data_IF_633422329865
#
_entry.id   IF_633422329865
#
_cell.length_a   1.000
_cell.length_b   1.000
_cell.length_c   1.000
_cell.angle_alpha   90.00
_cell.angle_beta   90.00
_cell.angle_gamma   90.00
#
_symmetry.space_group_name_H-M   'P 1'
#
loop_
_entity.id
_entity.type
_entity.pdbx_description
1 polymer ?
#
# COMPACT_ATOMS: atom_id res chain seq x y z
N UNK A 1 10.97 -4.32 -4.11
CA UNK A 1 10.32 -4.28 -4.99
C UNK A 1 10.25 -5.85 -5.53
N UNK A 2 8.94 -5.90 -6.03
CA UNK A 2 9.18 -7.64 -7.53
C UNK A 2 9.06 -6.69 -8.31
N UNK A 3 9.56 -6.84 -9.43
CA UNK A 3 9.60 -6.75 -10.48
C UNK A 3 8.58 -7.58 -11.05
N UNK A 4 8.35 -8.09 -10.60
CA UNK A 4 7.06 -9.40 -11.24
C UNK A 4 5.60 -8.73 -11.47
N UNK A 5 5.26 -7.78 -11.17
CA UNK A 5 3.99 -7.23 -10.73
C UNK A 5 4.13 -6.01 -11.75
N UNK A 6 4.86 -5.60 -11.86
CA UNK A 6 4.59 -4.26 -13.45
C UNK A 6 4.16 -5.16 -14.84
N UNK A 7 3.77 -3.91 -15.68
CA UNK A 7 3.10 -4.84 -17.17
C UNK A 7 4.26 -3.73 -18.26
N UNK A 8 4.24 -2.61 -17.51
CA UNK A 8 5.64 -1.37 -18.29
C UNK A 8 6.77 -1.82 -17.48
N UNK A 9 8.15 -1.21 -18.41
CA UNK A 9 9.12 -0.78 -17.72
C UNK A 9 9.23 -0.03 -16.28
N UNK A 10 9.37 -0.19 -15.87
CA UNK A 10 9.10 0.60 -14.04
C UNK A 10 10.21 1.64 -14.15
N UNK A 11 9.51 3.02 -14.24
CA UNK A 11 9.80 4.50 -14.10
C UNK A 11 9.69 4.43 -12.31
N UNK A 12 8.69 3.86 -11.44
CA UNK A 12 8.53 4.21 -10.49
C UNK A 12 8.98 3.35 -8.96
N UNK A 13 9.28 3.85 -8.26
CA UNK A 13 10.01 2.65 -7.16
C UNK A 13 9.78 3.59 -5.71
N UNK A 14 9.55 2.58 -4.82
CA UNK A 14 9.08 2.98 -3.38
C UNK A 14 10.17 2.45 -2.66
N UNK A 15 11.43 3.12 -1.38
CA UNK A 15 12.02 2.57 -1.13
C UNK A 15 12.07 3.15 0.30
N UNK A 16 11.35 1.80 1.53
CA UNK A 16 11.42 2.02 2.89
C UNK A 16 12.53 2.35 3.93
N UNK A 17 12.66 3.65 4.40
CA UNK A 17 13.66 3.77 5.34
C UNK A 17 13.30 3.43 6.68
N UNK A 18 13.90 2.59 6.69
CA UNK A 18 13.45 1.29 8.15
C UNK A 18 14.10 1.69 9.22
N UNK A 19 13.63 2.57 9.83
CA UNK A 19 14.14 2.68 11.31
C UNK A 19 13.94 2.04 12.85
N UNK A 20 14.55 0.89 13.80
CA UNK A 20 14.02 0.32 14.36
C UNK A 20 14.01 1.23 15.63
N UNK A 21 12.70 1.47 16.48
CA UNK A 21 12.22 1.76 17.60
C UNK A 21 11.89 1.41 18.55
N UNK A 22 12.35 1.45 19.74
CA UNK A 22 11.62 0.44 20.70
C UNK A 22 10.82 1.38 21.95
N UNK A 23 10.18 0.64 22.68
CA UNK A 23 9.27 0.97 23.85
C UNK A 23 7.92 2.61 23.46
N UNK A 24 7.44 1.87 22.18
CA UNK A 24 6.43 3.01 21.88
C UNK A 24 5.16 2.79 22.15
N UNK A 25 4.36 3.65 22.90
CA UNK A 25 3.09 3.95 23.02
C UNK A 25 2.44 4.36 21.97
N UNK A 26 1.01 3.74 21.70
CA UNK A 26 0.40 3.91 20.40
C UNK A 26 -1.09 4.12 20.67
N UNK A 27 -1.37 5.38 20.50
CA UNK A 27 -2.72 6.50 20.90
C UNK A 27 -3.68 6.50 19.41
N UNK A 28 -4.49 5.68 19.20
CA UNK A 28 -5.17 5.95 17.90
C UNK A 28 -6.20 7.41 17.82
N UNK A 29 -5.47 7.75 16.49
CA UNK A 29 -5.55 8.81 16.13
C UNK A 29 -7.33 9.53 15.67
N UNK A 30 -8.36 7.98 15.84
CA UNK A 30 -9.29 8.34 14.86
C UNK A 30 -9.84 7.34 14.61
N UNK A 31 -11.18 6.70 14.73
CA UNK A 31 -12.00 5.47 14.92
C UNK A 31 -11.93 4.38 13.83
N UNK A 32 -10.72 4.61 12.79
CA UNK A 32 -10.45 3.79 11.83
C UNK A 32 -9.27 2.59 12.43
N UNK A 33 -8.95 3.16 13.82
CA UNK A 33 -7.57 2.08 13.92
C UNK A 33 -6.57 2.33 12.72
N UNK A 34 -6.28 2.81 11.89
CA UNK A 34 -4.94 2.74 10.93
C UNK A 34 -3.91 3.99 11.03
N UNK A 35 -4.10 4.99 11.99
CA UNK A 35 -3.44 6.53 12.43
C UNK A 35 -3.18 6.19 13.76
N UNK A 36 -2.21 6.82 14.40
CA UNK A 36 -1.35 6.76 15.79
C UNK A 36 -0.66 7.81 15.96
N UNK A 37 -0.88 8.73 17.29
CA UNK A 37 -0.07 9.28 18.02
C UNK A 37 1.06 8.24 18.31
N UNK A 38 2.27 9.05 18.41
CA UNK A 38 3.61 7.94 19.03
C UNK A 38 4.15 8.86 20.28
N UNK A 39 4.02 8.21 21.44
CA UNK A 39 4.67 8.73 22.51
C UNK A 39 5.60 7.53 23.09
N UNK A 40 6.92 7.94 24.07
CA UNK A 40 7.49 7.51 24.48
C UNK A 40 7.42 6.31 25.62
N UNK A 41 7.04 5.40 26.18
CA UNK A 41 6.70 4.82 27.36
C UNK A 41 7.91 4.95 28.12
N UNK A 42 9.22 5.31 28.04
CA UNK A 42 10.44 5.76 29.16
C UNK A 42 10.89 6.84 27.96
N UNK A 43 12.06 7.24 28.65
CA UNK A 43 13.45 7.80 27.79
C UNK A 43 14.27 7.05 26.79
N UNK A 44 14.12 7.07 25.77
CA UNK A 44 14.14 6.51 24.50
C UNK A 44 16.00 6.08 24.57
N UNK A 45 16.61 4.83 24.50
CA UNK A 45 18.07 4.90 23.94
C UNK A 45 18.57 5.40 23.03
N UNK A 46 17.71 6.16 22.26
CA UNK A 46 18.42 7.04 20.75
C UNK A 46 17.54 8.70 21.07
N UNK A 47 18.48 9.18 22.44
CA UNK A 47 17.67 9.96 22.85
C UNK A 47 18.15 11.22 21.69
N UNK A 48 18.53 11.18 20.57
CA UNK A 48 18.43 12.07 19.34
C UNK A 48 16.96 12.20 18.89
N UNK A 49 16.29 11.25 19.31
CA UNK A 49 14.87 11.20 18.35
C UNK A 49 13.86 12.16 19.58
N UNK A 50 14.28 12.44 20.82
CA UNK A 50 13.77 13.59 21.62
C UNK A 50 13.19 14.51 20.91
N UNK A 51 14.55 15.35 20.33
CA UNK A 51 14.43 16.36 19.46
C UNK A 51 12.83 16.80 18.35
N UNK A 52 12.69 15.42 18.17
CA UNK A 52 11.52 15.33 16.98
C UNK A 52 9.95 15.32 17.66
N UNK A 53 10.13 15.68 19.00
CA UNK A 53 8.68 15.52 20.09
C UNK A 53 8.06 16.81 19.81
N UNK A 54 6.65 16.90 19.76
CA UNK A 54 5.88 17.81 19.88
C UNK A 54 5.78 18.29 20.74
N UNK A 55 5.11 19.72 21.40
CA UNK A 55 4.31 20.38 22.24
C UNK A 55 3.95 19.38 23.31
N UNK A 56 3.34 18.13 22.75
CA UNK A 56 2.36 17.17 23.44
C UNK A 56 3.45 15.74 24.46
N UNK A 57 5.05 16.28 23.79
CA UNK A 57 5.59 15.36 23.99
C UNK A 57 5.60 13.72 23.07
N UNK A 58 4.72 14.27 21.87
CA UNK A 58 4.49 13.41 20.83
C UNK A 58 5.67 13.30 19.88
N UNK A 59 5.93 11.94 19.23
CA UNK A 59 6.97 11.58 18.36
C UNK A 59 6.45 12.22 16.59
N UNK A 60 6.92 13.79 16.49
CA UNK A 60 6.30 14.02 15.12
C UNK A 60 7.20 13.32 13.85
N UNK A 61 5.67 13.20 13.12
CA UNK A 61 5.87 12.27 11.41
C UNK A 61 6.86 13.73 11.02
N UNK A 62 6.08 14.56 11.12
CA UNK A 62 6.37 16.02 10.09
C UNK A 62 7.66 16.45 10.59
N UNK A 63 8.22 16.70 11.71
CA UNK A 63 9.70 16.98 12.13
C UNK A 63 10.52 15.86 11.80
N UNK A 64 10.47 14.91 11.71
CA UNK A 64 11.45 14.05 11.32
C UNK A 64 11.31 13.71 10.00
N UNK A 65 10.22 13.51 9.27
CA UNK A 65 10.38 13.90 7.60
C UNK A 65 11.37 14.87 6.81
N UNK A 66 10.72 16.22 7.63
CA UNK A 66 11.57 17.67 7.42
C UNK A 66 13.29 17.01 7.91
N UNK A 67 13.46 17.24 8.38
CA UNK A 67 14.77 17.19 8.51
C UNK A 67 15.55 15.55 7.73
N UNK A 68 14.85 14.43 7.51
CA UNK A 68 14.98 13.70 6.26
C UNK A 68 15.48 14.58 5.01
N UNK A 69 14.33 15.35 4.48
CA UNK A 69 14.23 15.90 3.78
C UNK A 69 15.54 17.04 3.38
N UNK A 70 15.51 17.52 4.21
CA UNK A 70 17.27 18.36 4.64
C UNK A 70 18.12 17.56 4.71
N UNK A 71 18.19 16.44 4.88
CA UNK A 71 19.61 15.49 4.87
C UNK A 71 19.65 15.50 3.64
N UNK A 72 18.83 14.48 2.98
CA UNK A 72 18.61 13.80 1.55
C UNK A 72 18.90 15.02 0.40
N UNK A 73 18.49 16.05 0.15
CA UNK A 73 18.61 17.34 -0.64
C UNK A 73 20.21 18.08 -0.23
N UNK A 74 20.87 18.12 0.69
CA UNK A 74 22.24 17.70 0.52
C UNK A 74 23.07 16.75 0.09
N UNK A 75 23.00 15.68 0.98
CA UNK A 75 24.09 14.42 -0.42
C UNK A 75 23.49 14.52 -1.33
N UNK A 76 22.20 14.31 -2.07
CA UNK A 76 21.71 14.56 -3.43
C UNK A 76 22.29 15.43 -4.68
N UNK A 77 23.35 16.74 -3.85
CA UNK A 77 24.06 17.30 -4.12
C UNK A 77 25.19 17.09 -4.19
N UNK A 78 25.47 16.08 -3.94
CA UNK A 78 27.08 15.37 -3.76
C UNK A 78 26.98 14.10 -4.46
N UNK A 79 26.38 13.65 -5.32
CA UNK A 79 25.89 12.70 -6.52
C UNK A 79 26.57 13.26 -7.69
N UNK A 80 27.48 12.75 -8.13
CA UNK A 80 28.17 13.44 -9.81
C UNK A 80 28.13 12.42 -10.79
N UNK A 81 27.52 11.10 -10.54
CA UNK A 81 26.90 10.17 -11.40
C UNK A 81 25.86 9.83 -12.01
N UNK A 82 24.99 10.87 -11.69
CA UNK A 82 23.81 11.27 -12.65
C UNK A 82 23.01 12.70 -11.87
N UNK A 83 22.58 12.88 -12.63
CA UNK A 83 21.11 13.88 -12.28
C UNK A 83 20.12 13.65 -11.38
N UNK A 84 20.22 14.03 -10.15
CA UNK A 84 19.23 13.79 -9.30
C UNK A 84 18.59 14.81 -8.36
N UNK A 85 17.56 15.01 -8.49
CA UNK A 85 16.20 15.88 -8.10
C UNK A 85 15.58 15.17 -7.03
N UNK A 86 15.10 16.80 -6.55
CA UNK A 86 14.29 15.80 -5.08
C UNK A 86 12.61 16.79 -5.62
N UNK A 87 11.34 16.61 -6.20
CA UNK A 87 10.45 16.89 -6.23
C UNK A 87 9.65 17.92 -5.32
N UNK A 88 8.59 18.68 -5.52
CA UNK A 88 8.30 19.65 -4.58
C UNK A 88 7.78 18.65 -3.44
N UNK A 89 7.27 18.99 -2.25
CA UNK A 89 6.69 18.22 -1.41
C UNK A 89 4.74 18.38 -1.65
N UNK A 90 4.85 16.96 -2.12
CA UNK A 90 3.44 17.35 -2.83
C UNK A 90 2.28 16.93 -1.12
N UNK A 91 1.08 17.90 -0.44
CA UNK A 91 0.62 18.34 0.65
C UNK A 91 -0.16 16.33 0.87
N UNK A 92 0.43 16.33 2.46
CA UNK A 92 -0.01 14.88 2.98
C UNK A 92 0.51 13.45 2.44
N UNK A 93 1.93 13.57 1.05
CA UNK A 93 2.34 12.40 0.82
C UNK A 93 3.30 11.84 1.72
N UNK A 94 3.70 11.32 2.32
CA UNK A 94 4.87 10.43 2.99
C UNK A 94 6.17 10.29 2.60
N UNK A 95 6.14 10.43 1.64
CA UNK A 95 7.41 10.12 0.40
C UNK A 95 8.18 11.49 -0.03
N UNK A 96 9.42 11.26 0.02
CA UNK A 96 9.98 12.22 -0.20
C UNK A 96 10.79 11.43 -1.80
N UNK A 97 9.67 12.19 -2.62
CA UNK A 97 10.17 11.45 -4.06
C UNK A 97 11.40 12.63 -4.87
N UNK A 98 12.48 11.25 -5.17
CA UNK A 98 13.70 11.44 -6.03
C UNK A 98 13.23 11.45 -7.92
N UNK A 99 13.95 12.25 -8.53
CA UNK A 99 13.86 11.80 -9.69
C UNK A 99 14.90 11.88 -10.37
N UNK A 100 15.38 10.96 -10.92
CA UNK A 100 16.78 10.66 -11.37
C UNK A 100 16.61 10.83 -12.87
N UNK A 101 17.50 11.52 -13.43
CA UNK A 101 17.23 11.43 -15.09
C UNK A 101 17.90 10.21 -15.65
N UNK A 102 17.92 9.51 -16.38
CA UNK A 102 18.72 8.68 -16.85
C UNK A 102 17.97 8.33 -18.24
N UNK A 103 18.08 9.23 -19.33
CA UNK A 103 17.90 9.15 -20.32
C UNK A 103 18.11 8.04 -21.37
N UNK A 104 17.31 7.18 -21.71
CA UNK A 104 15.74 8.00 -22.37
C UNK A 104 14.85 8.32 -21.63
N UNK A 105 14.98 7.69 -20.33
CA UNK A 105 13.83 7.42 -19.19
C UNK A 105 14.47 8.40 -18.23
N UNK A 106 12.90 8.89 -17.37
CA UNK A 106 13.19 9.43 -15.85
C UNK A 106 12.42 8.36 -14.79
N UNK A 107 13.52 8.23 -13.57
CA UNK A 107 12.94 7.33 -12.96
C UNK A 107 12.47 8.38 -11.50
N UNK A 108 11.88 7.73 -11.06
CA UNK A 108 11.12 8.53 -9.41
C UNK A 108 11.02 7.48 -8.77
N UNK A 109 12.02 8.03 -7.21
CA UNK A 109 11.92 6.84 -6.55
C UNK A 109 11.41 7.56 -5.60
N UNK A 110 10.35 7.08 -4.38
CA UNK A 110 9.57 7.68 -3.09
C UNK A 110 10.63 6.76 -2.24
N UNK A 111 11.11 7.63 -1.47
CA UNK A 111 11.52 7.50 -0.30
C UNK A 111 10.79 7.36 1.11
N UNK A 112 10.50 6.36 2.01
CA UNK A 112 9.09 6.57 2.50
C UNK A 112 10.14 6.31 4.35
N UNK A 113 10.31 7.13 5.28
CA UNK A 113 10.08 6.89 6.31
C UNK A 113 9.70 6.06 7.01
N UNK A 114 10.16 5.18 7.62
CA UNK A 114 9.27 3.86 8.61
C UNK A 114 10.41 3.84 9.92
N UNK A 115 8.84 3.55 10.73
CA UNK A 115 9.45 3.11 12.15
C UNK A 115 9.07 2.00 11.85
N UNK A 116 9.57 0.84 12.71
CA UNK A 116 9.73 -0.72 12.91
C UNK A 116 9.78 -0.83 14.05
N UNK A 117 8.53 -1.05 14.74
CA UNK A 117 8.50 -1.40 16.46
C UNK A 117 8.27 -2.71 17.02
N UNK A 118 9.14 -3.58 17.59
CA UNK A 118 8.75 -4.65 18.25
C UNK A 118 7.97 -4.74 19.41
N UNK A 119 6.68 -4.88 19.20
CA UNK A 119 5.35 -5.13 19.57
C UNK A 119 4.32 -6.04 19.03
N UNK A 120 3.39 -6.32 19.79
CA UNK A 120 2.01 -6.85 19.29
C UNK A 120 1.44 -6.00 18.26
N UNK A 121 0.89 -6.73 17.18
CA UNK A 121 -0.17 -5.85 16.57
C UNK A 121 -0.97 -5.10 17.01
N UNK A 122 -1.65 -3.98 16.73
CA UNK A 122 -2.70 -3.61 17.45
C UNK A 122 -4.22 -3.73 17.35
N UNK A 123 -4.85 -3.88 18.37
CA UNK A 123 -6.64 -4.50 18.46
C UNK A 123 -7.28 -4.25 16.91
N UNK A 124 -7.00 -3.32 16.62
CA UNK A 124 -7.72 -2.67 15.14
C UNK A 124 -7.46 -3.50 13.80
N UNK A 125 -6.30 -4.49 14.28
CA UNK A 125 -6.31 -5.52 13.14
C UNK A 125 -6.72 -7.02 13.93
N UNK A 126 -7.05 -7.49 14.79
CA UNK A 126 -7.49 -8.48 15.61
C UNK A 126 -8.24 -9.33 14.49
N UNK A 127 -9.20 -8.82 14.06
CA UNK A 127 -10.24 -9.09 13.17
C UNK A 127 -9.95 -9.58 11.61
N UNK A 128 -8.58 -8.50 11.13
CA UNK A 128 -7.72 -8.37 9.81
C UNK A 128 -6.88 -9.86 9.78
N UNK A 129 -6.48 -10.15 8.31
CA UNK A 129 -5.66 -10.89 8.12
C UNK A 129 -6.56 -11.96 8.77
N UNK A 130 -7.66 -12.52 7.37
CA UNK A 130 -8.45 -13.57 7.17
C UNK A 130 -7.61 -14.55 5.98
N UNK A 131 -6.96 -15.15 6.32
CA UNK A 131 -6.02 -16.32 5.10
C UNK A 131 -5.71 -17.32 5.88
N UNK A 132 -6.51 -18.16 6.56
CA UNK A 132 -6.66 -19.23 7.33
C UNK A 132 -7.07 -20.08 6.42
N UNK A 133 -8.02 -19.98 5.75
CA UNK A 133 -8.61 -20.91 4.43
C UNK A 133 -7.74 -20.98 3.25
N UNK A 134 -6.84 -19.95 3.19
CA UNK A 134 -6.29 -19.55 1.85
C UNK A 134 -4.84 -20.19 2.04
N UNK A 135 -3.90 -19.72 3.55
CA UNK A 135 -2.35 -19.48 3.51
C UNK A 135 -2.34 -20.63 4.80
N UNK A 136 -3.23 -21.04 5.44
CA UNK A 136 -3.27 -21.35 6.95
C UNK A 136 -3.29 -20.75 8.16
N UNK A 137 -3.68 -21.26 9.13
CA UNK A 137 -3.76 -20.60 10.51
C UNK A 137 -2.26 -20.74 10.93
N UNK A 138 -1.33 -21.29 10.60
CA UNK A 138 -0.04 -21.08 11.12
C UNK A 138 0.73 -20.40 10.51
N UNK A 139 0.46 -19.66 9.65
CA UNK A 139 1.04 -18.30 8.66
C UNK A 139 0.71 -17.12 8.92
N UNK A 140 -0.78 -17.53 9.02
CA UNK A 140 -1.41 -16.02 9.87
C UNK A 140 -0.36 -16.00 11.50
N UNK A 141 -0.22 -16.73 11.94
CA UNK A 141 0.28 -16.69 13.48
C UNK A 141 1.70 -16.08 13.02
N UNK A 142 2.70 -16.23 12.34
CA UNK A 142 3.56 -16.04 11.93
C UNK A 142 3.93 -14.52 11.84
N UNK A 143 2.63 -14.28 10.57
CA UNK A 143 2.87 -12.77 10.27
C UNK A 143 2.44 -12.11 11.43
N UNK A 144 1.52 -12.62 12.20
CA UNK A 144 1.36 -11.40 13.24
C UNK A 144 2.35 -11.86 14.52
N UNK A 145 3.59 -12.25 14.38
CA UNK A 145 4.43 -12.29 15.77
C UNK A 145 5.02 -11.14 14.59
N UNK A 146 5.06 -10.72 13.70
CA UNK A 146 6.16 -9.82 13.09
C UNK A 146 6.34 -8.65 13.79
N UNK A 147 7.14 -7.69 13.66
CA UNK A 147 7.52 -6.11 14.28
C UNK A 147 6.18 -5.00 13.34
N UNK A 148 5.54 -4.26 13.69
CA UNK A 148 4.82 -3.54 13.22
C UNK A 148 5.68 -2.65 12.81
N UNK A 149 4.87 -1.92 11.39
CA UNK A 149 5.73 -0.79 10.45
C UNK A 149 4.87 0.45 10.54
N UNK A 150 5.13 1.51 10.91
CA UNK A 150 4.54 2.98 10.76
C UNK A 150 5.24 3.97 10.19
N UNK A 151 4.21 4.35 9.14
CA UNK A 151 4.80 5.16 8.11
C UNK A 151 4.32 6.46 8.49
N UNK A 152 5.42 7.88 8.06
CA UNK A 152 5.35 9.05 8.19
C UNK A 152 4.26 10.03 7.76
N UNK A 153 2.82 9.31 7.85
CA UNK A 153 1.86 10.18 7.20
C UNK A 153 0.79 10.51 7.96
N UNK A 154 -0.29 11.78 7.66
CA UNK A 154 -0.87 12.39 8.17
C UNK A 154 -2.35 11.63 7.95
N UNK A 155 -3.43 12.01 9.15
CA UNK A 155 -4.41 11.88 8.55
C UNK A 155 -5.51 12.81 8.26
N UNK A 156 -6.24 12.95 7.36
CA UNK A 156 -6.90 14.04 6.31
C UNK A 156 -8.19 14.13 6.74
N UNK A 157 -8.88 12.81 7.46
CA UNK A 157 -9.96 12.57 8.29
C UNK A 157 -10.40 14.18 9.33
N UNK A 158 -10.98 15.08 8.69
CA UNK A 158 -11.13 16.34 9.85
C UNK A 158 -10.71 16.87 10.94
N UNK A 159 -10.45 18.21 10.94
CA UNK A 159 -10.29 18.78 12.11
C UNK A 159 -9.38 17.96 13.62
N UNK A 160 -8.77 17.22 13.22
CA UNK A 160 -7.21 16.68 13.89
C UNK A 160 -5.89 17.77 13.93
N UNK A 161 -6.45 18.75 15.20
CA UNK A 161 -5.27 19.91 15.29
C UNK A 161 -4.01 18.96 15.53
N UNK A 162 -3.15 19.17 14.68
CA UNK A 162 -1.69 18.66 14.40
C UNK A 162 -1.42 17.40 13.56
N UNK A 163 -1.28 17.71 12.10
CA UNK A 163 -0.36 16.62 11.62
C UNK A 163 0.79 15.91 12.01
N UNK A 164 0.70 15.14 12.96
CA UNK A 164 1.69 14.58 13.62
C UNK A 164 1.75 12.94 13.55
N UNK A 165 0.67 12.44 12.89
CA UNK A 165 0.22 11.18 13.15
C UNK A 165 0.64 9.96 12.19
N UNK A 166 0.89 8.74 12.74
CA UNK A 166 1.84 7.96 11.87
C UNK A 166 0.58 6.87 11.81
N UNK A 167 0.96 6.10 10.22
CA UNK A 167 -0.29 5.26 9.73
C UNK A 167 0.65 3.85 9.81
N UNK A 168 0.03 2.51 10.45
CA UNK A 168 0.41 1.66 10.19
C UNK A 168 0.65 0.81 8.41
N UNK A 169 1.67 0.30 8.59
CA UNK A 169 1.94 -0.25 6.96
C UNK A 169 2.03 -2.13 7.26
N UNK A 170 1.92 -2.47 6.32
CA UNK A 170 1.70 -4.13 5.59
C UNK A 170 2.70 -4.72 4.71
N UNK A 171 3.24 -3.89 4.22
CA UNK A 171 3.89 -3.51 3.05
C UNK A 171 4.63 -4.70 2.79
N UNK A 172 5.38 -5.05 3.93
CA UNK A 172 6.09 -6.45 4.55
C UNK A 172 5.65 -7.95 4.33
N UNK A 173 4.53 -7.66 4.84
CA UNK A 173 3.55 -8.78 4.85
C UNK A 173 2.83 -9.00 3.36
N UNK A 174 2.56 -7.82 2.87
CA UNK A 174 2.05 -7.97 1.73
C UNK A 174 2.58 -8.62 0.94
N UNK A 175 4.41 -8.34 0.77
CA UNK A 175 5.40 -8.63 -0.32
C UNK A 175 5.49 -10.03 0.05
N UNK A 176 5.45 -10.52 1.47
CA UNK A 176 5.72 -12.08 2.21
C UNK A 176 3.97 -12.88 0.91
N UNK A 177 3.02 -12.41 1.22
CA UNK A 177 2.21 -12.70 0.75
C UNK A 177 1.66 -12.89 -0.98
N UNK A 178 2.62 -11.78 -1.29
CA UNK A 178 2.50 -11.54 -2.79
C UNK A 178 3.44 -12.91 -3.53
N UNK A 179 4.58 -13.13 -2.77
CA UNK A 179 5.75 -14.36 -2.87
C UNK A 179 5.18 -15.45 -2.14
N UNK A 180 4.20 -15.68 -1.68
CA UNK A 180 3.83 -16.81 -1.37
C UNK A 180 2.16 -17.32 -1.27
N UNK A 181 1.65 -16.87 -3.17
CA UNK A 181 0.32 -16.60 -2.77
C UNK A 181 -0.86 -18.16 -3.03
N UNK A 182 0.16 -19.37 -3.38
CA UNK A 182 -0.61 -20.12 -3.35
C UNK A 182 -1.17 -20.80 -1.91
N UNK A 183 -2.48 -21.35 -2.17
CA UNK A 183 -2.63 -22.40 -0.88
C UNK A 183 -1.66 -23.74 -0.47
N UNK A 184 -1.68 -24.52 -2.15
CA UNK A 184 -0.24 -25.24 -1.47
C UNK A 184 1.27 -24.06 -1.91
N UNK A 185 2.19 -24.49 -1.00
CA UNK A 185 3.34 -23.89 -0.60
C UNK A 185 3.74 -24.50 -2.08
N UNK A 186 3.66 -25.19 -3.36
CA UNK A 186 4.21 -25.22 -4.30
C UNK A 186 3.94 -24.93 -5.36
N UNK A 187 2.88 -23.75 -5.33
CA UNK A 187 1.93 -22.98 -6.42
C UNK A 187 3.39 -22.40 -7.29
N UNK A 188 3.19 -22.01 -8.27
CA UNK A 188 4.04 -21.39 -9.16
C UNK A 188 5.61 -21.67 -9.05
N UNK A 189 6.21 -22.50 -8.50
CA UNK A 189 7.32 -22.86 -8.57
C UNK A 189 7.59 -23.73 -10.10
N UNK A 190 9.55 -23.35 -9.88
CA UNK A 190 9.69 -24.09 -11.49
C UNK A 190 8.94 -25.07 -12.49
N UNK A 191 8.45 -26.50 -11.41
CA UNK A 191 7.90 -27.78 -11.91
C UNK A 191 6.63 -27.85 -11.40
N UNK A 192 6.14 -26.99 -10.95
CA UNK A 192 4.69 -26.68 -10.54
C UNK A 192 3.58 -26.41 -11.30
N UNK A 193 2.52 -26.18 -10.76
CA UNK A 193 1.18 -25.88 -11.38
C UNK A 193 0.87 -24.35 -11.48
N UNK A 194 0.92 -23.95 -12.43
CA UNK A 194 1.07 -22.00 -12.82
C UNK A 194 -0.81 -21.66 -12.08
N UNK A 195 -0.45 -20.56 -11.10
CA UNK A 195 -1.81 -20.22 -11.23
C UNK A 195 -1.92 -18.66 -11.89
N UNK A 196 -3.09 -18.18 -12.28
CA UNK A 196 -3.42 -16.91 -12.80
C UNK A 196 -3.40 -15.19 -12.01
N UNK A 197 -3.31 -15.53 -10.39
CA UNK A 197 -3.62 -14.60 -9.57
C UNK A 197 -2.64 -13.67 -9.53
N UNK A 198 -1.12 -13.51 -9.98
CA UNK A 198 -0.46 -12.22 -10.73
C UNK A 198 -1.04 -11.75 -11.63
N UNK A 199 -1.14 -12.58 -12.43
CA UNK A 199 -1.49 -11.84 -13.78
C UNK A 199 -2.87 -11.12 -13.70
N UNK A 200 -3.61 -11.65 -13.27
CA UNK A 200 -4.99 -11.47 -12.58
C UNK A 200 -4.63 -9.32 -11.75
N UNK A 201 -3.86 -9.77 -10.98
CA UNK A 201 -4.00 -8.28 -10.53
C UNK A 201 -2.91 -7.11 -11.07
N UNK A 202 -2.24 -8.15 -12.01
CA UNK A 202 -1.65 -7.01 -12.83
C UNK A 202 -2.68 -6.58 -14.10
N UNK A 203 -3.17 -7.11 -14.50
CA UNK A 203 -4.57 -6.69 -15.64
C UNK A 203 -5.50 -5.72 -14.75
N UNK A 204 -5.94 -5.55 -13.82
CA UNK A 204 -6.92 -4.37 -13.48
C UNK A 204 -5.58 -3.43 -12.39
N UNK A 205 -4.69 -3.98 -12.08
CA UNK A 205 -3.52 -2.54 -12.25
C UNK A 205 -3.38 -1.57 -13.21
N UNK A 206 -3.16 -2.36 -14.66
CA UNK A 206 -3.04 -1.69 -15.75
C UNK A 206 -4.59 -1.03 -16.24
N UNK A 207 -5.72 -1.88 -16.26
CA UNK A 207 -6.90 -1.05 -16.42
C UNK A 207 -7.00 0.20 -15.58
N UNK A 208 -6.80 0.05 -14.68
CA UNK A 208 -6.90 1.33 -13.40
C UNK A 208 -5.81 2.64 -13.75
N UNK A 209 -4.34 1.91 -13.88
CA UNK A 209 -3.91 3.03 -14.76
C UNK A 209 -3.77 3.56 -15.98
N UNK A 210 -4.18 2.38 -16.63
CA UNK A 210 -4.91 3.54 -17.50
C UNK A 210 -5.74 4.73 -17.82
N UNK A 211 -6.91 3.69 -17.04
CA UNK A 211 -8.00 4.52 -16.84
C UNK A 211 -7.61 6.03 -16.12
N UNK A 212 -6.42 5.92 -15.23
CA UNK A 212 -5.86 7.27 -14.74
C UNK A 212 -5.55 8.44 -15.28
N UNK A 213 -4.91 7.54 -16.56
CA UNK A 213 -4.08 8.70 -17.41
C UNK A 213 -5.17 9.03 -18.08
N UNK A 214 -6.50 8.29 -18.99
CA UNK A 214 -7.25 9.47 -19.59
C UNK A 214 -8.33 10.54 -18.23
N UNK A 215 -8.38 9.52 -17.50
CA UNK A 215 -9.54 10.33 -16.32
C UNK A 215 -9.00 11.10 -14.95
N UNK A 216 -8.20 11.81 -14.90
CA UNK A 216 -7.15 12.27 -13.88
C UNK A 216 -7.58 12.75 -13.11
N UNK A 217 -8.30 13.71 -12.82
CA UNK A 217 -9.16 14.36 -11.74
C UNK A 217 -10.50 13.40 -11.67
N UNK A 218 -10.83 13.27 -12.20
CA UNK A 218 -12.67 12.03 -11.64
C UNK A 218 -11.88 11.05 -10.74
N UNK A 219 -10.36 10.49 -11.41
CA UNK A 219 -9.70 9.16 -10.70
C UNK A 219 -8.88 9.41 -9.60
N UNK A 220 -8.38 10.81 -9.16
CA UNK A 220 -7.36 11.05 -8.66
C UNK A 220 -7.35 10.37 -7.30
N UNK A 221 -8.41 9.87 -6.38
CA UNK A 221 -8.23 9.21 -5.07
C UNK A 221 -7.87 7.97 -5.13
N UNK A 222 -8.11 7.04 -6.65
CA UNK A 222 -8.05 5.79 -6.59
C UNK A 222 -6.44 5.56 -6.70
N UNK A 223 -5.90 4.46 -6.35
CA UNK A 223 -4.79 4.03 -6.60
C UNK A 223 -4.36 2.70 -6.56
N UNK A 224 -3.25 2.08 -6.98
CA UNK A 224 -2.76 1.06 -7.09
C UNK A 224 -3.08 -0.08 -5.21
N UNK A 225 -3.70 0.43 -4.45
CA UNK A 225 -3.66 -0.21 -3.15
C UNK A 225 -5.12 -1.12 -3.08
N UNK A 226 -5.83 0.37 -3.58
CA UNK A 226 -7.48 -0.69 -3.88
C UNK A 226 -7.30 -2.06 -4.50
N UNK A 227 -7.06 -2.01 -5.68
CA UNK A 227 -6.61 -2.88 -6.54
C UNK A 227 -6.26 -4.42 -5.89
N UNK A 228 -5.15 -3.88 -5.13
CA UNK A 228 -4.12 -4.91 -4.41
C UNK A 228 -4.98 -5.53 -3.33
N UNK A 229 -6.16 -4.73 -2.56
CA UNK A 229 -6.55 -4.96 -1.41
C UNK A 229 -7.74 -5.75 -1.87
N UNK A 230 -8.83 -5.31 -2.83
CA UNK A 230 -9.79 -6.36 -3.41
C UNK A 230 -8.99 -7.70 -4.04
N UNK A 231 -7.99 -7.30 -4.49
CA UNK A 231 -7.20 -8.56 -4.87
C UNK A 231 -6.67 -9.70 -3.61
N UNK A 232 -6.43 -9.23 -2.74
CA UNK A 232 -6.37 -10.21 -1.36
C UNK A 232 -7.82 -10.57 -0.44
N UNK A 233 -8.71 -9.75 -0.72
CA UNK A 233 -10.39 -10.32 -0.17
C UNK A 233 -10.15 -11.20 -1.68
N UNK A 234 -10.55 -11.24 -3.36
CA UNK A 234 -10.69 -12.14 -3.77
C UNK A 234 -9.74 -13.09 -3.75
N UNK A 235 -8.61 -13.43 -3.18
CA UNK A 235 -7.92 -14.72 -2.82
C UNK A 235 -8.19 -15.56 -1.56
N UNK A 236 -8.91 -14.59 -0.40
CA UNK A 236 -9.59 -15.26 0.65
C UNK A 236 -11.15 -15.83 0.42
N UNK A 237 -11.88 -14.92 -0.95
CA UNK A 237 -12.59 -16.23 -1.31
C UNK A 237 -12.65 -17.09 -1.85
N UNK A 238 -11.80 -17.07 -2.71
CA UNK A 238 -11.37 -18.14 -3.74
C UNK A 238 -10.00 -18.55 -3.30
N UNK A 239 -9.45 -19.42 -2.24
CA UNK A 239 -8.58 -19.94 -2.14
C UNK A 239 -8.03 -21.13 -2.63
N UNK A 240 -8.10 -22.00 -3.19
CA UNK A 240 -7.72 -22.84 -3.78
C UNK A 240 -6.81 -22.92 -4.86
N UNK A 241 -5.84 -23.30 -5.38
CA UNK A 241 -4.91 -23.14 -6.59
C UNK A 241 -5.72 -23.41 -7.45
N UNK A 242 -6.45 -24.34 -7.78
CA UNK A 242 -7.36 -24.28 -9.37
C UNK A 242 -8.59 -23.75 -9.04
N UNK A 243 -8.58 -22.95 -8.00
CA UNK A 243 -10.18 -21.28 -8.44
C UNK A 243 -9.17 -20.49 -9.12
N UNK A 244 -7.63 -20.30 -9.60
CA UNK A 244 -6.81 -19.18 -10.60
C UNK A 244 -6.38 -20.24 -11.18
N UNK A 245 -6.62 -21.55 -11.71
CA UNK A 245 -6.03 -22.14 -13.01
C UNK A 245 -5.50 -21.07 -14.39
N UNK A 246 -4.31 -21.27 -14.39
CA UNK A 246 -3.70 -20.67 -15.55
C UNK A 246 -4.32 -20.26 -17.01
N UNK A 247 -5.26 -21.93 -17.41
CA UNK A 247 -5.88 -21.63 -18.34
C UNK A 247 -7.25 -21.03 -18.52
N UNK A 248 -7.27 -20.51 -17.26
CA UNK A 248 -8.79 -19.80 -17.01
C UNK A 248 -8.80 -18.39 -16.56
N UNK A 249 -7.68 -17.83 -17.06
CA UNK A 249 -7.25 -16.32 -17.03
C UNK A 249 -8.10 -15.23 -17.07
N UNK A 250 -9.08 -15.47 -17.90
CA UNK A 250 -9.99 -14.69 -18.47
C UNK A 250 -11.47 -14.75 -17.49
N UNK A 251 -11.61 -16.12 -17.16
CA UNK A 251 -12.57 -16.15 -16.05
C UNK A 251 -12.41 -15.94 -14.61
N UNK A 252 -11.20 -16.21 -14.36
CA UNK A 252 -10.74 -15.30 -13.04
C UNK A 252 -10.64 -14.19 -12.96
N UNK A 253 -9.92 -13.35 -14.31
CA UNK A 253 -9.98 -12.10 -14.43
C UNK A 253 -11.14 -11.16 -14.22
N UNK A 254 -12.31 -11.77 -14.60
CA UNK A 254 -13.85 -11.34 -15.04
C UNK A 254 -14.04 -11.25 -13.86
N UNK A 255 -14.37 -12.32 -13.05
CA UNK A 255 -14.66 -12.61 -11.51
C UNK A 255 -13.80 -12.11 -10.37
N UNK A 256 -12.46 -11.33 -10.40
CA UNK A 256 -11.72 -10.37 -9.66
C UNK A 256 -12.53 -9.10 -10.04
N UNK A 257 -12.39 -9.22 -11.36
CA UNK A 257 -13.43 -7.40 -11.85
C UNK A 257 -14.28 -7.41 -11.37
N UNK A 258 -15.80 -8.45 -11.18
CA UNK A 258 -16.62 -8.19 -10.76
C UNK A 258 -16.47 -8.14 -8.92
N UNK A 259 -15.94 -8.56 -8.56
CA UNK A 259 -15.62 -8.15 -6.81
C UNK A 259 -15.46 -6.97 -6.54
N UNK A 260 -14.47 -6.42 -7.62
CA UNK A 260 -13.89 -4.73 -7.50
C UNK A 260 -15.12 -3.95 -8.07
N UNK A 261 -15.77 -4.10 -9.10
CA UNK A 261 -16.96 -3.39 -9.69
C UNK A 261 -17.86 -3.65 -7.89
N UNK A 262 -18.31 -4.53 -7.66
CA UNK A 262 -19.53 -4.52 -6.60
C UNK A 262 -18.75 -3.86 -5.15
N UNK A 263 -17.25 -3.61 -4.77
CA UNK A 263 -16.61 -2.67 -3.72
C UNK A 263 -17.30 -1.46 -3.54
N UNK A 264 -17.30 -0.83 -5.56
CA UNK A 264 -17.33 0.39 -5.55
C UNK A 264 -18.51 0.55 -5.52
N UNK A 265 -19.16 -0.24 -6.10
CA UNK A 265 -21.00 0.02 -6.16
C UNK A 265 -21.42 0.49 -4.75
N UNK A 266 -20.90 -0.72 -3.39
CA UNK A 266 -21.16 -0.43 -2.15
C UNK A 266 -20.51 0.76 -1.61
N UNK A 267 -19.72 1.08 -2.31
CA UNK A 267 -18.53 2.24 -1.73
C UNK A 267 -18.12 1.61 -0.52
N UNK A 268 -17.50 0.17 -0.45
CA UNK A 268 -17.05 -1.02 0.59
C UNK A 268 -15.61 -1.63 0.03
N UNK A 269 -14.42 -0.91 0.67
CA UNK A 269 -13.53 -2.04 0.57
C UNK A 269 -12.24 -2.08 2.19
N UNK A 270 -13.13 -3.13 2.78
CA UNK A 270 -12.36 -2.53 4.19
C UNK A 270 -11.17 -3.00 3.93
N UNK A 271 -9.97 -2.72 4.55
CA UNK A 271 -8.52 -2.61 4.51
C UNK A 271 -8.27 -4.01 4.98
N UNK A 272 -7.54 -4.69 4.14
CA UNK A 272 -7.44 -6.45 4.46
C UNK A 272 -6.91 -6.78 5.94
N UNK A 273 -5.31 -5.46 6.56
CA UNK A 273 -5.78 -5.60 7.95
C UNK A 273 -6.35 -4.98 9.19
N UNK A 274 -7.09 -4.36 8.45
CA UNK A 274 -7.63 -2.99 9.36
C UNK A 274 -8.88 -3.26 8.96
N UNK A 275 -10.10 -3.78 9.48
CA UNK A 275 -11.55 -4.03 9.28
C UNK A 275 -12.77 -3.05 8.91
N UNK A 276 -11.81 -2.24 10.19
CA UNK A 276 -12.53 -1.24 10.50
C UNK A 276 -12.66 0.29 9.63
N UNK A 277 -11.21 0.00 8.93
CA UNK A 277 -10.59 1.21 7.78
C UNK A 277 -11.47 0.72 6.57
N UNK A 278 -11.92 1.33 6.58
CA UNK A 278 -12.76 1.15 4.97
C UNK A 278 -11.99 2.46 3.94
N UNK A 279 -11.35 2.17 2.53
CA UNK A 279 -10.65 2.41 1.94
C UNK A 279 -11.31 3.18 0.65
N UNK A 280 -12.79 2.63 0.47
CA UNK A 280 -14.01 3.58 -0.43
C UNK A 280 -14.58 4.16 0.56
N UNK A 281 -14.19 5.54 0.45
CA UNK A 281 -15.54 6.54 1.44
C UNK A 281 -16.40 7.20 0.86
N UNK A 282 -17.66 7.16 1.20
CA UNK A 282 -19.08 7.59 1.13
C UNK A 282 -18.71 9.30 0.69
N UNK A 283 -17.81 9.84 1.13
CA UNK A 283 -17.73 10.81 0.55
C UNK A 283 -17.09 10.79 -1.23
N UNK A 284 -16.36 9.94 -1.06
CA UNK A 284 -15.83 9.97 -2.90
C UNK A 284 -16.49 8.35 -3.83
N UNK A 285 -18.33 8.66 -3.13
CA UNK A 285 -19.21 8.06 -4.00
C UNK A 285 -19.17 8.19 -5.49
N UNK A 286 -19.08 9.58 -6.05
CA UNK A 286 -19.34 9.91 -7.45
C UNK A 286 -18.19 9.38 -7.91
N UNK A 287 -16.90 9.42 -7.53
CA UNK A 287 -15.65 9.03 -7.68
C UNK A 287 -15.77 7.63 -8.12
N UNK A 288 -16.27 6.73 -7.23
CA UNK A 288 -16.23 5.55 -7.06
C UNK A 288 -17.64 4.84 -8.61
N UNK A 289 -18.41 5.66 -8.45
CA UNK A 289 -19.57 5.26 -9.29
C UNK A 289 -19.21 5.79 -10.79
N UNK A 290 -18.07 6.80 -11.12
CA UNK A 290 -17.06 7.14 -12.28
C UNK A 290 -16.13 5.96 -12.66
N UNK A 291 -15.79 5.72 -11.74
CA UNK A 291 -14.75 4.15 -12.37
C UNK A 291 -15.54 3.43 -12.24
N UNK A 292 -16.50 2.94 -11.76
CA UNK A 292 -17.30 1.83 -11.70
C UNK A 292 -17.90 1.93 -13.48
N UNK A 293 -18.20 3.09 -13.88
CA UNK A 293 -19.03 3.29 -15.08
C UNK A 293 -17.80 3.39 -16.50
N UNK A 294 -16.80 3.77 -16.46
CA UNK A 294 -15.89 3.59 -16.98
C UNK A 294 -15.19 2.01 -16.93
N UNK A 295 -15.01 1.06 -15.64
CA UNK A 295 -14.53 0.09 -15.89
C UNK A 295 -15.64 -1.20 -16.51
N UNK A 296 -16.99 -1.31 -16.62
CA UNK A 296 -17.78 -1.80 -17.26
C UNK A 296 -18.22 -1.07 -18.31
N UNK A 297 -17.94 -0.22 -19.23
CA UNK A 297 -17.30 0.18 -20.55
C UNK A 297 -16.54 -0.55 -21.13
N UNK A 298 -15.32 -0.75 -20.70
CA UNK A 298 -14.00 -1.33 -20.72
C UNK A 298 -14.47 -3.01 -21.12
N UNK A 299 -15.24 -3.53 -19.72
CA UNK A 299 -15.68 -5.10 -19.71
C UNK A 299 -16.42 -5.34 -20.82
N UNK A 300 -17.69 -4.14 -21.10
CA UNK A 300 -18.28 -4.80 -22.44
C UNK A 300 -18.18 -4.39 -23.50
N UNK A 301 -16.89 -3.96 -23.89
CA UNK A 301 -16.10 -3.87 -25.05
C UNK A 301 -14.98 -4.28 -25.37
N UNK A 302 -15.00 -5.70 -24.33
CA UNK A 302 -13.90 -6.28 -24.57
C UNK A 302 -12.31 -5.50 -24.07
N UNK A 303 -12.33 -4.84 -23.53
CA UNK A 303 -11.22 -3.60 -22.80
C UNK A 303 -10.05 -3.64 -24.59
N UNK A 304 -11.00 -2.46 -24.81
CA UNK A 304 -10.51 -2.01 -25.63
C UNK A 304 -8.69 -0.74 -25.29
N UNK A 305 -9.21 -0.38 -24.36
CA UNK A 305 -7.56 0.31 -23.50
C UNK A 305 -6.36 -0.58 -23.79
N UNK A 306 -6.64 -1.59 -23.52
CA UNK A 306 -5.08 -2.97 -23.80
C UNK A 306 -4.72 -2.66 -25.25
N UNK A 307 -5.33 -2.63 -26.28
CA UNK A 307 -5.07 -2.51 -27.51
C UNK A 307 -3.89 -0.47 -27.73
N UNK A 308 -4.11 -0.27 -27.20
CA UNK A 308 -3.25 1.45 -26.91
C UNK A 308 -1.96 1.10 -26.10
#
# INVERSE_FOLDING_TARGET
YSRTLQISEPNEFDIMLVMPVERLQLDESDDTGAYYYLSFKRNPKEQYLLKFLDEEGRLSALKMLQALRKIIKQEVKNIKSAEVTVKRKKAGSPAITLQIKNPPTEISVDIILTLKVQQSWPRSTQDGLKIEEWMGRKVRTEFRNNSIYLVAKENKKEKVLRGNTWRLSFSHIEKAMMNNHGNTKTCCESDRPKCCRKSCLKLLKYLLEQLKMKHTKELEKFCSYHVKTAFFHSCVMWPKDTDWHLGDLDHCFQRYLGYFLDCLQESRLPHFFIPQYNLLSLEDKASSDFLSRAISNQWNNRFPIFQE
#
